data_IF_074692853793
#
_entry.id   IF_074692853793
#
_cell.length_a   1.000
_cell.length_b   1.000
_cell.length_c   1.000
_cell.angle_alpha   90.00
_cell.angle_beta   90.00
_cell.angle_gamma   90.00
#
_symmetry.space_group_name_H-M   'P 1'
#
loop_
_entity.id
_entity.type
_entity.pdbx_description
1 polymer ?
#
# COMPACT_ATOMS: atom_id res chain seq x y z
N UNK A 1 -13.24 23.27 48.92
CA UNK A 1 -14.53 23.91 48.20
C UNK A 1 -15.64 22.30 47.84
N UNK A 2 -16.98 22.64 48.95
CA UNK A 2 -18.01 22.00 48.80
C UNK A 2 -19.27 22.56 47.70
N UNK A 3 -19.96 21.10 47.72
CA UNK A 3 -21.38 20.76 47.34
C UNK A 3 -21.54 21.43 45.69
N UNK A 4 -22.65 20.54 45.69
CA UNK A 4 -24.18 20.75 45.29
C UNK A 4 -24.54 20.63 43.06
N UNK A 5 -25.15 21.00 43.19
CA UNK A 5 -26.57 20.04 43.17
C UNK A 5 -27.06 19.54 41.61
N UNK A 6 -27.78 18.41 41.56
CA UNK A 6 -29.03 18.08 40.48
C UNK A 6 -28.96 18.17 39.09
N UNK A 7 -29.46 17.09 38.61
CA UNK A 7 -30.33 16.34 37.87
C UNK A 7 -31.40 17.40 36.98
N UNK A 8 -31.51 17.24 36.05
CA UNK A 8 -32.62 17.19 34.96
C UNK A 8 -33.49 16.12 33.89
N UNK A 9 -33.89 15.10 34.40
CA UNK A 9 -34.52 14.16 33.85
C UNK A 9 -35.83 14.95 33.16
N UNK A 10 -36.25 15.09 31.86
CA UNK A 10 -37.49 15.42 31.76
C UNK A 10 -38.06 14.50 30.19
N UNK A 11 -38.96 13.61 30.31
CA UNK A 11 -39.70 13.09 29.58
C UNK A 11 -40.89 13.80 29.24
N UNK A 12 -40.59 14.07 27.76
CA UNK A 12 -42.31 14.43 27.96
C UNK A 12 -42.56 13.28 26.52
N UNK A 13 -43.50 12.19 26.89
CA UNK A 13 -44.25 12.01 25.72
C UNK A 13 -45.72 12.84 25.58
N UNK A 14 -45.74 12.85 24.09
CA UNK A 14 -47.58 13.23 23.49
C UNK A 14 -47.67 12.22 22.14
N UNK A 15 -48.83 11.72 21.95
CA UNK A 15 -49.33 10.50 21.45
C UNK A 15 -50.38 11.23 20.52
N UNK A 16 -50.56 11.52 19.63
CA UNK A 16 -51.52 11.40 18.76
C UNK A 16 -50.98 10.85 17.30
N UNK A 17 -51.47 10.16 16.31
CA UNK A 17 -52.89 9.89 16.24
C UNK A 17 -53.58 9.61 15.64
N UNK A 18 -53.07 9.14 13.93
CA UNK A 18 -53.75 8.99 12.66
C UNK A 18 -53.47 7.62 11.73
N UNK A 19 -54.41 6.82 12.12
CA UNK A 19 -54.53 5.99 11.45
C UNK A 19 -55.00 5.97 9.86
N UNK A 20 -54.10 5.96 8.24
CA UNK A 20 -54.68 5.74 7.04
C UNK A 20 -53.53 4.81 6.59
N UNK A 21 -54.48 3.86 5.96
CA UNK A 21 -54.44 2.73 5.20
C UNK A 21 -54.12 3.82 4.07
N UNK A 22 -52.85 4.15 3.53
CA UNK A 22 -52.74 4.42 2.50
C UNK A 22 -51.99 3.29 1.22
N UNK A 23 -53.04 2.57 1.08
CA UNK A 23 -52.68 1.70 -0.56
C UNK A 23 -52.00 2.54 -1.31
N UNK A 24 -50.51 2.05 -1.18
CA UNK A 24 -49.45 2.29 -2.21
C UNK A 24 -49.67 1.68 -3.51
N UNK A 25 -50.21 2.31 -4.81
CA UNK A 25 -50.21 1.81 -5.92
C UNK A 25 -48.77 2.17 -5.87
N UNK A 26 -47.94 1.02 -5.90
CA UNK A 26 -46.61 0.98 -6.40
C UNK A 26 -46.80 1.01 -8.33
N UNK A 27 -47.02 2.14 -8.73
CA UNK A 27 -46.33 2.17 -10.47
C UNK A 27 -44.83 1.83 -10.24
N UNK A 28 -44.44 0.44 -10.18
CA UNK A 28 -43.24 -0.02 -10.98
C UNK A 28 -43.15 1.05 -11.95
N UNK A 29 -41.99 1.69 -12.08
CA UNK A 29 -41.55 2.50 -13.65
C UNK A 29 -42.03 1.26 -14.37
N UNK A 30 -42.86 1.08 -14.98
CA UNK A 30 -42.55 0.40 -16.90
C UNK A 30 -41.40 1.04 -17.33
N UNK A 31 -40.23 0.88 -17.24
CA UNK A 31 -39.06 1.01 -18.22
C UNK A 31 -40.02 0.28 -19.95
N UNK A 32 -40.58 1.27 -20.22
CA UNK A 32 -40.77 1.33 -21.67
C UNK A 32 -39.95 0.95 -22.55
N UNK A 33 -39.08 -0.28 -22.50
CA UNK A 33 -38.45 -1.02 -23.65
C UNK A 33 -39.06 -0.55 -25.48
N UNK A 34 -39.13 -0.13 -25.41
CA UNK A 34 -39.38 0.04 -27.29
C UNK A 34 -40.48 0.84 -27.62
N UNK A 35 -40.81 2.27 -27.24
CA UNK A 35 -41.35 3.44 -28.12
C UNK A 35 -40.68 4.67 -28.16
N UNK A 36 -39.42 4.76 -28.48
CA UNK A 36 -38.27 5.97 -28.43
C UNK A 36 -38.54 6.02 -30.37
N UNK A 37 -38.49 6.75 -30.90
CA UNK A 37 -38.82 6.64 -32.30
C UNK A 37 -37.78 7.37 -32.97
N UNK A 38 -36.96 6.78 -33.91
CA UNK A 38 -36.04 6.74 -34.41
C UNK A 38 -34.98 7.69 -34.14
N UNK A 39 -35.53 8.70 -33.66
CA UNK A 39 -35.41 10.04 -34.10
C UNK A 39 -34.41 10.17 -32.59
N UNK A 40 -35.42 9.24 -31.06
CA UNK A 40 -35.11 9.43 -30.35
C UNK A 40 -33.72 8.61 -29.90
N UNK A 41 -33.73 7.39 -30.76
CA UNK A 41 -32.22 6.36 -30.84
C UNK A 41 -30.89 7.09 -31.29
N UNK A 42 -31.61 7.98 -32.34
CA UNK A 42 -30.10 8.57 -33.07
C UNK A 42 -29.72 9.37 -31.72
N UNK A 43 -30.35 10.28 -31.32
CA UNK A 43 -30.16 11.36 -30.66
C UNK A 43 -29.44 10.85 -29.13
N UNK A 44 -29.75 9.39 -28.92
CA UNK A 44 -29.49 9.00 -27.64
C UNK A 44 -27.99 8.37 -28.38
N UNK A 45 -27.85 7.67 -29.45
CA UNK A 45 -26.78 7.16 -30.19
C UNK A 45 -25.34 8.32 -30.23
N UNK A 46 -26.29 9.45 -30.96
CA UNK A 46 -24.98 10.85 -31.01
C UNK A 46 -24.52 11.07 -28.94
N UNK A 47 -25.38 11.17 -28.00
CA UNK A 47 -24.83 11.27 -26.82
C UNK A 47 -24.10 9.99 -26.35
N UNK A 48 -24.16 9.81 -26.97
CA UNK A 48 -23.23 8.25 -26.30
C UNK A 48 -22.28 8.22 -27.08
N UNK A 49 -21.73 8.24 -28.43
CA UNK A 49 -20.82 9.23 -29.24
C UNK A 49 -20.11 9.94 -28.31
N UNK A 50 -20.83 11.29 -28.15
CA UNK A 50 -20.13 12.13 -27.57
C UNK A 50 -19.54 11.70 -26.70
N UNK A 51 -20.11 11.28 -25.33
CA UNK A 51 -19.36 11.00 -23.99
C UNK A 51 -18.11 9.68 -24.08
N UNK A 52 -18.41 8.91 -25.07
CA UNK A 52 -17.29 8.02 -25.79
C UNK A 52 -15.98 9.04 -26.04
N UNK A 53 -16.38 9.87 -26.70
CA UNK A 53 -15.43 10.90 -27.18
C UNK A 53 -14.41 11.48 -26.22
N UNK A 54 -15.73 11.88 -24.87
CA UNK A 54 -15.38 12.29 -23.91
C UNK A 54 -14.48 11.64 -22.95
N UNK A 55 -14.68 10.69 -23.12
CA UNK A 55 -14.03 9.10 -22.22
C UNK A 55 -12.51 8.74 -22.68
N UNK A 56 -12.52 8.93 -24.01
CA UNK A 56 -11.45 8.81 -24.39
C UNK A 56 -10.46 10.24 -24.59
N UNK A 57 -10.73 11.38 -24.32
CA UNK A 57 -10.21 12.48 -23.97
C UNK A 57 -9.39 12.72 -22.57
N UNK A 58 -10.38 11.96 -21.77
CA UNK A 58 -10.10 12.23 -20.36
C UNK A 58 -8.79 10.70 -19.82
N UNK A 59 -9.26 9.50 -21.08
CA UNK A 59 -8.49 8.63 -20.65
C UNK A 59 -6.84 8.89 -21.43
N UNK A 60 -6.87 9.55 -22.24
CA UNK A 60 -5.67 10.08 -22.57
C UNK A 60 -4.67 11.16 -21.95
N UNK A 61 -5.81 11.94 -21.05
CA UNK A 61 -5.13 13.03 -20.07
C UNK A 61 -4.84 12.28 -18.56
N UNK A 62 -5.45 11.27 -18.35
CA UNK A 62 -5.17 10.69 -17.42
C UNK A 62 -3.55 9.89 -17.86
N UNK A 63 -3.80 9.35 -18.66
CA UNK A 63 -2.03 8.78 -19.38
C UNK A 63 -0.97 9.24 -19.72
N UNK A 64 -1.32 10.86 -19.75
CA UNK A 64 -0.09 11.73 -19.92
C UNK A 64 0.12 11.96 -18.18
N UNK A 65 -0.77 11.92 -17.28
CA UNK A 65 -0.71 13.05 -16.15
C UNK A 65 -0.03 11.51 -15.12
N UNK A 66 -0.06 10.39 -15.63
CA UNK A 66 0.52 9.51 -14.93
C UNK A 66 2.00 9.16 -15.38
N UNK A 67 2.03 9.55 -16.70
CA UNK A 67 3.20 9.65 -17.03
C UNK A 67 4.63 10.71 -16.39
N UNK A 68 3.93 11.80 -16.78
CA UNK A 68 4.63 13.11 -16.04
C UNK A 68 4.44 12.78 -14.27
N UNK A 69 3.83 12.07 -13.62
CA UNK A 69 4.13 11.67 -12.30
C UNK A 69 4.82 10.36 -12.30
N UNK A 70 5.22 9.62 -13.16
CA UNK A 70 6.17 8.30 -13.25
C UNK A 70 7.58 9.10 -13.58
N UNK A 71 7.54 10.37 -14.30
CA UNK A 71 8.90 10.90 -14.47
C UNK A 71 9.47 11.91 -13.40
N UNK A 72 8.35 12.57 -12.33
CA UNK A 72 9.20 13.27 -11.37
C UNK A 72 8.77 12.42 -10.46
N UNK A 73 8.71 11.04 -10.48
CA UNK A 73 8.87 9.91 -9.05
C UNK A 73 10.52 9.50 -9.69
N UNK A 74 10.27 8.98 -10.26
CA UNK A 74 12.22 8.91 -11.52
C UNK A 74 12.73 10.04 -10.68
N UNK A 75 12.57 11.43 -10.95
CA UNK A 75 13.28 12.19 -10.74
C UNK A 75 13.72 12.45 -8.86
N UNK A 76 12.61 12.29 -8.05
CA UNK A 76 12.69 12.07 -6.89
C UNK A 76 13.64 10.92 -6.15
N UNK A 77 13.66 9.22 -6.76
CA UNK A 77 14.18 8.29 -6.80
C UNK A 77 15.49 8.79 -6.93
N UNK A 78 16.05 9.04 -7.86
CA UNK A 78 17.15 9.54 -8.18
C UNK A 78 17.96 10.70 -7.37
N UNK A 79 17.05 11.43 -6.72
CA UNK A 79 17.46 12.86 -5.64
C UNK A 79 17.78 12.31 -4.91
N UNK A 80 16.69 11.29 -3.86
CA UNK A 80 16.83 10.50 -2.69
C UNK A 80 18.32 9.55 -2.77
N UNK A 81 18.27 9.13 -3.97
CA UNK A 81 19.49 8.11 -3.80
C UNK A 81 20.70 8.92 -3.96
N UNK A 82 21.02 10.18 -4.41
CA UNK A 82 22.16 11.12 -4.38
C UNK A 82 21.99 11.64 -2.83
N UNK A 83 20.86 11.53 -2.28
CA UNK A 83 21.31 12.33 -1.11
C UNK A 83 21.83 10.99 -0.04
N UNK A 84 21.22 9.86 -0.27
CA UNK A 84 21.78 8.67 0.34
C UNK A 84 22.95 8.80 0.35
N UNK A 85 23.66 8.38 -0.74
CA UNK A 85 25.18 8.56 -1.48
C UNK A 85 26.21 9.17 -0.34
N UNK A 86 25.35 11.05 -0.34
CA UNK A 86 25.89 11.74 0.37
C UNK A 86 26.16 11.35 2.03
N UNK A 87 24.66 10.99 2.96
CA UNK A 87 24.72 10.81 3.53
C UNK A 87 26.06 9.17 4.36
N UNK A 88 25.75 8.07 2.91
CA UNK A 88 27.08 7.03 3.69
C UNK A 88 28.31 8.06 3.45
N UNK A 89 29.03 8.80 2.87
CA UNK A 89 30.10 9.21 2.51
C UNK A 89 30.47 9.94 3.55
N UNK A 90 29.32 10.72 4.23
CA UNK A 90 29.82 11.40 5.16
C UNK A 90 30.10 10.62 6.36
N UNK A 91 29.45 9.74 6.82
CA UNK A 91 29.13 8.55 7.88
C UNK A 91 30.72 7.37 7.98
N UNK A 92 31.10 7.74 6.45
CA UNK A 92 32.56 7.20 6.28
C UNK A 92 33.57 7.81 6.50
N UNK A 93 33.31 9.21 6.27
CA UNK A 93 34.31 10.13 6.74
C UNK A 93 34.38 10.63 8.73
N UNK A 94 33.02 10.53 8.98
CA UNK A 94 33.35 10.62 10.26
C UNK A 94 34.03 8.99 10.73
N UNK A 95 33.60 7.84 10.62
CA UNK A 95 34.22 7.04 11.20
C UNK A 95 35.78 6.89 11.19
N UNK A 96 36.54 7.48 9.75
CA UNK A 96 37.92 7.83 9.81
C UNK A 96 38.10 8.72 10.56
N UNK A 97 37.57 10.11 10.77
CA UNK A 97 38.15 10.89 11.96
C UNK A 97 38.16 10.10 13.25
N UNK A 98 37.02 9.38 13.49
CA UNK A 98 36.91 9.14 14.82
C UNK A 98 38.32 8.27 14.40
N UNK A 99 38.46 7.10 13.92
CA UNK A 99 39.62 6.26 13.85
C UNK A 99 41.22 7.11 14.48
N UNK A 100 40.74 8.19 13.82
CA UNK A 100 42.19 9.28 13.64
C UNK A 100 42.17 9.70 15.09
N UNK A 101 41.17 10.19 15.95
CA UNK A 101 41.59 10.71 17.15
C UNK A 101 41.27 10.11 18.07
N UNK A 102 41.50 8.41 18.13
CA UNK A 102 41.20 7.22 18.92
C UNK A 102 42.97 6.98 18.95
N UNK A 103 43.38 7.06 17.41
CA UNK A 103 44.90 6.60 17.52
C UNK A 103 46.02 7.52 17.58
N UNK A 104 45.34 8.89 18.12
CA UNK A 104 46.55 9.90 18.90
C UNK A 104 46.93 9.88 20.15
N UNK A 105 46.96 8.90 20.68
CA UNK A 105 47.12 8.99 21.97
C UNK A 105 48.06 7.73 22.32
N UNK A 106 49.33 7.58 21.59
CA UNK A 106 50.25 6.33 21.64
C UNK A 106 51.63 6.64 21.53
N UNK A 107 52.43 7.25 22.25
CA UNK A 107 54.53 7.30 21.83
C UNK A 107 55.20 5.91 21.54
N UNK A 108 55.44 5.73 20.23
CA UNK A 108 56.77 4.57 20.25
C UNK A 108 57.01 3.69 20.60
N UNK A 109 57.17 2.56 19.52
CA UNK A 109 58.18 1.52 19.42
C UNK A 109 58.35 0.97 17.38
N UNK A 110 59.58 1.36 17.66
CA UNK A 110 60.06 0.76 16.59
C UNK A 110 60.56 -0.98 16.75
N UNK A 111 60.68 -1.67 15.81
CA UNK A 111 61.13 -3.07 15.19
C UNK A 111 60.80 -3.22 14.27
N UNK A 112 61.87 -3.47 13.54
CA UNK A 112 62.12 -4.00 11.98
C UNK A 112 62.29 -5.40 12.00
N UNK A 113 62.19 -6.58 11.12
CA UNK A 113 62.86 -7.25 10.41
C UNK A 113 61.99 -8.69 10.75
N UNK A 114 61.62 -9.34 9.22
CA UNK A 114 61.33 -10.98 9.07
C UNK A 114 60.20 -11.12 8.14
N UNK A 115 60.69 -11.67 7.41
CA UNK A 115 59.63 -12.59 6.27
C UNK A 115 59.27 -13.57 6.73
N UNK A 116 57.85 -13.78 5.77
CA UNK A 116 57.48 -15.21 4.80
C UNK A 116 56.45 -15.71 5.97
N UNK A 117 54.89 -15.41 6.13
CA UNK A 117 54.25 -16.24 5.52
C UNK A 117 52.85 -16.28 4.84
N UNK A 118 53.03 -17.36 3.49
CA UNK A 118 51.64 -16.91 2.77
C UNK A 118 50.64 -17.00 3.09
N UNK A 119 49.43 -16.28 3.15
CA UNK A 119 47.72 -17.03 3.14
C UNK A 119 46.89 -16.20 2.59
N UNK A 120 46.20 -16.99 1.71
CA UNK A 120 45.22 -16.64 0.94
C UNK A 120 44.22 -15.15 0.73
N UNK A 121 44.36 -14.60 0.24
CA UNK A 121 43.14 -13.21 -0.21
C UNK A 121 42.54 -14.66 -0.51
N UNK A 122 40.88 -14.05 -0.24
CA UNK A 122 39.86 -14.05 -0.99
C UNK A 122 39.60 -12.53 -1.17
N UNK A 123 39.70 -12.34 -1.92
CA UNK A 123 39.23 -11.38 -3.09
C UNK A 123 37.59 -11.71 -3.18
N UNK A 124 36.77 -10.72 -2.67
CA UNK A 124 35.61 -10.59 -3.12
C UNK A 124 35.40 -10.23 -4.75
N UNK A 125 35.59 -10.94 -5.84
CA UNK A 125 35.16 -10.82 -7.35
C UNK A 125 34.38 -10.36 -7.80
N UNK A 126 34.03 -9.34 -7.93
CA UNK A 126 33.06 -8.43 -8.51
C UNK A 126 32.90 -9.12 -9.95
N UNK A 127 32.65 -9.86 -10.08
CA UNK A 127 32.07 -11.34 -11.00
C UNK A 127 30.94 -11.26 -11.19
N UNK A 128 30.01 -10.55 -12.25
CA UNK A 128 28.72 -11.03 -12.76
C UNK A 128 28.19 -12.83 -13.02
N UNK A 129 27.50 -12.88 -12.13
CA UNK A 129 27.34 -14.38 -12.65
C UNK A 129 25.84 -14.08 -12.19
N UNK A 130 24.87 -14.36 -13.11
CA UNK A 130 23.64 -14.24 -13.41
C UNK A 130 23.01 -15.80 -12.91
N UNK A 131 22.79 -15.63 -12.16
CA UNK A 131 22.31 -17.08 -10.84
C UNK A 131 20.96 -16.75 -11.07
N UNK A 132 20.23 -17.43 -11.56
CA UNK A 132 18.85 -17.92 -11.26
C UNK A 132 18.78 -18.33 -10.24
N UNK A 133 17.44 -17.53 -9.56
CA UNK A 133 15.95 -18.42 -8.95
C UNK A 133 16.07 -18.74 -7.57
N UNK A 134 16.90 -18.13 -6.93
CA UNK A 134 16.25 -18.43 -5.23
C UNK A 134 16.41 -16.96 -4.38
N UNK A 135 15.67 -16.83 -3.35
CA UNK A 135 15.72 -15.27 -2.59
C UNK A 135 16.98 -15.64 -1.57
N UNK A 136 17.96 -14.75 -1.84
CA UNK A 136 19.34 -14.85 -0.90
C UNK A 136 19.27 -14.13 -0.05
N UNK A 137 18.95 -14.62 1.46
CA UNK A 137 19.02 -13.93 2.68
C UNK A 137 19.99 -13.58 3.17
N UNK A 138 20.37 -12.19 3.30
CA UNK A 138 21.79 -11.67 3.78
C UNK A 138 21.57 -11.32 5.76
N UNK A 139 20.50 -11.91 6.34
CA UNK A 139 20.68 -11.40 7.66
C UNK A 139 20.61 -9.21 8.33
N UNK A 140 20.58 -9.04 7.15
CA UNK A 140 19.86 -7.25 7.28
C UNK A 140 18.72 -7.22 6.62
N UNK A 141 17.75 -6.35 7.34
CA UNK A 141 16.42 -6.68 7.09
C UNK A 141 16.05 -5.40 5.92
N UNK A 142 16.81 -4.87 5.70
CA UNK A 142 16.81 -3.50 4.74
C UNK A 142 17.32 -3.95 3.54
N UNK A 143 18.28 -4.63 3.13
CA UNK A 143 18.64 -5.62 2.56
C UNK A 143 17.68 -6.93 2.07
N UNK A 144 17.15 -7.57 2.61
CA UNK A 144 15.96 -8.71 2.86
C UNK A 144 14.77 -8.22 2.16
N UNK A 145 14.17 -7.23 2.51
CA UNK A 145 13.57 -6.41 2.39
C UNK A 145 13.23 -6.32 0.56
N UNK A 146 14.67 -5.07 0.33
CA UNK A 146 15.02 -5.09 -1.36
C UNK A 146 14.74 -5.77 -2.37
N UNK A 147 15.78 -6.97 -1.41
CA UNK A 147 15.54 -8.10 -2.40
C UNK A 147 13.99 -8.78 -2.87
N UNK A 148 13.24 -9.03 -1.69
CA UNK A 148 12.10 -9.45 -2.39
C UNK A 148 11.37 -8.20 -2.98
N UNK A 149 11.69 -6.64 -2.84
CA UNK A 149 10.54 -6.07 -3.64
C UNK A 149 11.14 -6.17 -5.02
N UNK A 150 12.77 -6.37 -5.37
CA UNK A 150 13.08 -6.13 -6.55
C UNK A 150 12.22 -7.99 -7.23
N UNK A 151 12.06 -8.93 -6.62
CA UNK A 151 11.19 -9.86 -7.20
C UNK A 151 9.64 -9.58 -7.56
N UNK A 152 9.31 -9.07 -6.91
CA UNK A 152 7.44 -8.12 -7.29
C UNK A 152 7.35 -7.58 -8.26
N UNK A 153 8.47 -6.34 -9.02
CA UNK A 153 8.78 -6.13 -10.36
C UNK A 153 8.85 -7.31 -11.15
N UNK A 154 9.11 -8.65 -11.39
CA UNK A 154 8.94 -9.39 -12.49
C UNK A 154 8.04 -10.14 -12.22
N UNK A 155 6.74 -10.51 -12.80
CA UNK A 155 5.53 -11.15 -12.90
C UNK A 155 5.86 -12.46 -12.99
N UNK A 156 6.96 -12.77 -13.01
CA UNK A 156 7.09 -14.40 -13.87
C UNK A 156 7.25 -14.92 -11.99
N UNK A 157 7.65 -13.86 -11.48
CA UNK A 157 8.47 -14.28 -10.04
C UNK A 157 7.99 -14.15 -8.86
N UNK A 158 6.76 -13.69 -8.97
CA UNK A 158 5.48 -13.51 -7.84
C UNK A 158 5.71 -14.68 -6.80
N UNK A 159 6.22 -15.90 -7.42
CA UNK A 159 6.04 -16.77 -6.05
C UNK A 159 7.39 -16.74 -4.93
N UNK A 160 8.43 -16.30 -6.05
CA UNK A 160 9.64 -16.50 -5.02
C UNK A 160 9.74 -14.75 -4.25
N UNK A 161 8.60 -14.19 -4.85
CA UNK A 161 8.20 -12.64 -3.67
C UNK A 161 7.68 -13.12 -2.92
N UNK A 162 6.55 -14.28 -2.66
CA UNK A 162 5.44 -14.47 -1.78
C UNK A 162 6.73 -14.96 -0.78
N UNK A 163 7.29 -15.61 -1.34
CA UNK A 163 8.91 -16.80 -0.66
C UNK A 163 9.45 -15.83 0.56
N UNK A 164 9.80 -15.00 -0.44
CA UNK A 164 10.93 -13.87 -0.01
C UNK A 164 10.41 -12.97 1.25
N UNK A 165 9.01 -12.73 0.86
CA UNK A 165 8.53 -12.01 2.15
C UNK A 165 7.75 -12.92 3.27
N UNK A 166 7.19 -14.05 3.01
CA UNK A 166 7.30 -14.79 3.81
C UNK A 166 8.20 -15.20 4.92
N UNK A 167 9.12 -15.28 4.45
CA UNK A 167 11.12 -15.71 5.04
C UNK A 167 11.22 -14.12 5.89
N UNK A 168 11.05 -13.42 5.23
CA UNK A 168 11.02 -12.06 6.15
C UNK A 168 10.07 -11.64 7.35
N UNK A 169 8.99 -11.51 6.58
CA UNK A 169 8.21 -11.48 8.40
C UNK A 169 8.32 -12.15 9.03
N UNK A 170 9.09 -13.77 9.14
CA UNK A 170 9.68 -14.63 9.78
C UNK A 170 10.36 -14.02 10.71
N UNK A 171 11.88 -13.97 10.08
CA UNK A 171 12.79 -13.62 10.37
C UNK A 171 13.11 -12.12 11.03
N UNK A 172 12.16 -11.26 10.56
CA UNK A 172 11.94 -9.58 11.46
C UNK A 172 10.94 -9.02 11.71
N UNK A 173 10.51 -9.83 13.07
CA UNK A 173 9.00 -9.51 13.31
C UNK A 173 9.51 -8.51 14.18
N UNK A 174 10.22 -7.38 14.39
CA UNK A 174 10.55 -6.46 14.80
C UNK A 174 11.00 -5.38 13.49
N UNK A 175 10.57 -5.60 12.39
CA UNK A 175 11.32 -4.44 11.57
C UNK A 175 10.37 -3.30 11.16
N UNK A 176 10.90 -2.36 11.15
CA UNK A 176 9.80 -1.31 10.28
C UNK A 176 9.22 -1.44 9.49
N UNK A 177 9.90 -2.09 8.13
CA UNK A 177 9.04 -2.77 7.46
C UNK A 177 8.11 -3.97 6.73
N UNK A 178 7.83 -4.56 8.87
CA UNK A 178 6.73 -5.77 8.52
C UNK A 178 5.42 -5.38 8.24
N UNK A 179 4.78 -3.89 8.43
CA UNK A 179 3.97 -3.38 7.54
C UNK A 179 3.64 -3.32 5.89
N UNK A 180 4.81 -3.21 5.64
CA UNK A 180 5.07 -3.19 4.65
C UNK A 180 5.01 -4.70 3.76
N UNK A 181 6.05 -5.14 4.46
CA UNK A 181 5.62 -7.06 3.69
C UNK A 181 4.63 -7.20 3.81
N UNK A 182 3.81 -7.86 5.22
CA UNK A 182 2.62 -7.94 4.83
C UNK A 182 1.67 -7.09 3.99
N UNK A 183 1.40 -6.08 3.42
CA UNK A 183 0.59 -5.33 2.45
C UNK A 183 1.34 -6.17 0.91
N UNK A 184 2.80 -5.72 0.78
CA UNK A 184 3.01 -7.01 -0.32
C UNK A 184 2.37 -8.31 -0.50
N UNK A 185 2.67 -9.20 0.62
CA UNK A 185 1.97 -10.08 0.72
C UNK A 185 0.54 -10.59 0.27
N UNK A 186 -0.12 -9.55 1.14
CA UNK A 186 -1.69 -9.51 0.01
C UNK A 186 -1.97 -8.96 -0.77
N UNK A 187 -0.92 -8.29 -1.27
CA UNK A 187 -1.28 -7.44 -3.01
C UNK A 187 -0.70 -8.66 -3.80
N UNK A 188 0.12 -9.48 -3.82
CA UNK A 188 0.80 -11.12 -4.78
C UNK A 188 -0.32 -11.72 -4.45
N UNK A 189 -0.93 -12.80 -3.13
CA UNK A 189 -1.51 -13.05 -2.91
C UNK A 189 -3.05 -13.06 -3.90
N UNK A 190 -3.53 -11.60 -3.74
CA UNK A 190 -4.47 -11.27 -4.83
C UNK A 190 -4.58 -11.33 -5.60
N UNK A 191 -3.26 -10.93 -6.49
CA UNK A 191 -2.59 -11.12 -7.95
C UNK A 191 -2.93 -12.39 -8.58
N UNK A 192 -2.91 -13.96 -7.12
CA UNK A 192 -2.50 -14.95 -8.22
C UNK A 192 -4.07 -15.39 -7.54
N UNK A 193 -5.19 -14.29 -7.51
CA UNK A 193 -6.86 -14.61 -6.96
C UNK A 193 -6.61 -16.04 -5.13
N UNK A 194 -5.66 -15.84 -4.94
CA UNK A 194 -5.56 -16.23 -3.70
C UNK A 194 -6.52 -15.33 -2.37
N UNK A 195 -7.70 -14.73 -2.51
CA UNK A 195 -8.38 -13.65 -2.12
C UNK A 195 -8.46 -14.14 -0.54
N UNK A 196 -8.34 -15.02 0.16
CA UNK A 196 -8.38 -15.10 1.68
C UNK A 196 -7.16 -14.98 1.86
N UNK A 197 -5.97 -15.56 1.22
CA UNK A 197 -5.09 -15.49 1.74
C UNK A 197 -4.64 -13.80 1.83
N UNK A 198 -4.74 -12.88 1.11
CA UNK A 198 -4.36 -11.28 0.89
C UNK A 198 -5.60 -11.32 1.96
N UNK A 199 -6.44 -11.07 1.85
CA UNK A 199 -7.39 -10.99 3.42
C UNK A 199 -6.80 -10.89 4.45
N UNK A 200 -6.24 -12.15 4.70
CA UNK A 200 -5.55 -12.33 5.96
C UNK A 200 -4.17 -11.77 6.10
N UNK A 201 -3.21 -10.83 5.04
CA UNK A 201 -2.17 -10.46 4.99
C UNK A 201 -2.63 -8.72 5.24
N UNK A 202 -3.50 -8.48 4.33
CA UNK A 202 -4.28 -6.82 4.70
C UNK A 202 -4.67 -6.96 6.20
N UNK A 203 -5.81 -7.93 7.06
CA UNK A 203 -6.31 -7.46 7.98
C UNK A 203 -5.53 -7.89 8.92
N UNK A 204 -4.40 -8.23 8.76
CA UNK A 204 -3.05 -8.27 9.95
C UNK A 204 -2.42 -6.95 9.71
N UNK A 205 -2.14 -6.47 8.54
CA UNK A 205 -1.91 -4.64 8.97
C UNK A 205 -2.33 -3.75 9.36
N UNK A 206 -4.21 -3.89 9.26
CA UNK A 206 -5.04 -3.27 9.97
C UNK A 206 -5.12 -3.26 11.29
N UNK A 207 -4.75 -4.60 11.68
CA UNK A 207 -4.94 -5.13 13.02
C UNK A 207 -3.80 -4.48 14.05
N UNK A 208 -2.41 -5.49 13.11
CA UNK A 208 -1.11 -5.23 14.23
C UNK A 208 -0.12 -3.37 13.57
N UNK A 209 -0.84 -2.92 12.71
CA UNK A 209 -0.07 -1.63 12.34
C UNK A 209 -1.08 -0.60 12.27
N UNK A 210 -2.39 -0.33 13.26
CA UNK A 210 -3.29 0.24 12.73
C UNK A 210 -2.41 1.68 12.20
N UNK A 211 -1.73 2.49 12.94
CA UNK A 211 -0.76 3.64 13.27
C UNK A 211 0.07 3.99 10.94
N UNK A 212 0.60 2.52 10.34
CA UNK A 212 0.84 2.51 9.28
C UNK A 212 0.21 3.24 8.13
N UNK A 213 1.44 3.87 7.71
CA UNK A 213 1.02 4.73 5.92
C UNK A 213 0.51 3.44 5.54
N UNK A 214 0.23 2.09 5.61
CA UNK A 214 -0.57 1.32 4.69
C UNK A 214 -1.56 0.63 5.21
N UNK A 215 -1.88 1.17 6.78
CA UNK A 215 -3.10 1.07 7.24
C UNK A 215 -4.41 0.70 6.82
N UNK A 216 -4.56 2.31 6.49
CA UNK A 216 -5.64 2.63 5.20
C UNK A 216 -5.94 1.74 4.12
N UNK A 217 -4.93 1.78 3.07
CA UNK A 217 -5.07 0.76 1.73
C UNK A 217 -4.85 -0.32 2.69
N UNK A 218 -4.36 -1.21 3.15
CA UNK A 218 -4.76 -2.04 3.43
C UNK A 218 -6.01 -2.58 3.90
N UNK A 219 -6.80 -1.96 4.95
CA UNK A 219 -8.09 -1.82 4.84
C UNK A 219 -9.48 -1.60 3.65
N UNK A 220 -8.98 -0.79 3.40
CA UNK A 220 -9.33 -1.03 1.67
C UNK A 220 -9.13 -2.02 1.06
N UNK A 221 -8.66 -2.77 0.60
CA UNK A 221 -8.39 -3.79 -0.06
C UNK A 221 -9.10 -4.72 0.95
N UNK A 222 -9.10 -4.88 1.42
CA UNK A 222 -9.93 -6.28 2.49
C UNK A 222 -11.67 -5.98 2.13
N UNK A 223 -12.03 -4.50 1.54
CA UNK A 223 -13.10 -4.18 1.59
C UNK A 223 -13.21 -4.62 -0.22
N UNK A 224 -12.08 -4.26 -1.28
CA UNK A 224 -12.22 -4.59 -2.43
C UNK A 224 -12.53 -6.40 -2.31
N UNK A 225 -11.53 -7.31 -1.74
CA UNK A 225 -11.69 -8.72 -1.66
C UNK A 225 -13.19 -8.56 -1.02
N UNK A 226 -13.75 -8.63 0.00
CA UNK A 226 -15.30 -8.80 0.13
C UNK A 226 -15.88 -8.78 -0.62
N UNK A 227 -15.89 -7.83 -1.62
CA UNK A 227 -16.98 -6.93 -2.70
C UNK A 227 -16.88 -8.23 -3.90
N UNK A 228 -14.98 -8.59 -4.13
CA UNK A 228 -14.88 -9.34 -4.94
C UNK A 228 -15.38 -11.03 -4.62
N UNK A 229 -15.37 -11.52 -3.73
CA UNK A 229 -16.16 -12.46 -2.83
C UNK A 229 -17.86 -12.41 -2.79
N UNK A 230 -18.76 -11.31 -3.52
CA UNK A 230 -19.80 -11.29 -3.52
C UNK A 230 -20.50 -10.74 -2.74
N UNK A 231 -19.49 -10.67 -1.50
CA UNK A 231 -20.33 -10.00 0.14
C UNK A 231 -19.95 -8.44 -0.07
N UNK A 232 -20.87 -8.18 -0.77
CA UNK A 232 -21.32 -6.38 -0.54
C UNK A 232 -21.71 -6.10 0.20
N UNK A 233 -22.34 -6.63 1.04
CA UNK A 233 -22.70 -5.92 2.61
C UNK A 233 -21.00 -5.66 3.50
N UNK A 234 -20.33 -6.77 3.57
CA UNK A 234 -19.35 -6.83 4.56
C UNK A 234 -18.31 -4.99 3.52
N UNK A 235 -18.33 -5.68 2.32
CA UNK A 235 -17.75 -4.24 1.62
C UNK A 235 -17.81 -3.05 2.38
N UNK A 236 -19.34 -2.39 1.18
CA UNK A 236 -19.89 -1.68 2.28
C UNK A 236 -19.46 -0.96 3.73
N UNK A 237 -19.82 -1.72 4.30
CA UNK A 237 -19.24 -1.91 5.80
C UNK A 237 -17.86 -1.69 6.31
N UNK A 238 -17.10 -2.25 5.36
CA UNK A 238 -15.20 -2.05 5.50
C UNK A 238 -15.20 -0.75 5.02
N UNK A 239 -15.87 -0.12 4.14
CA UNK A 239 -15.61 0.97 3.27
C UNK A 239 -15.85 2.09 4.55
N UNK A 240 -16.67 1.60 5.06
CA UNK A 240 -16.95 3.00 6.05
C UNK A 240 -16.54 3.00 6.69
N UNK A 241 -15.77 1.80 7.41
CA UNK A 241 -14.78 1.84 8.29
C UNK A 241 -13.56 2.93 8.05
N UNK A 242 -13.28 2.51 6.99
CA UNK A 242 -12.04 3.15 6.39
C UNK A 242 -12.19 4.66 6.08
N UNK A 243 -13.25 5.00 5.82
CA UNK A 243 -13.72 6.51 5.63
C UNK A 243 -13.24 6.94 7.26
N UNK A 244 -14.25 6.51 8.02
CA UNK A 244 -14.61 6.95 9.71
C UNK A 244 -12.97 6.79 10.27
N UNK A 245 -12.20 5.82 10.07
CA UNK A 245 -10.65 5.12 11.23
C UNK A 245 -9.82 5.63 9.99
N UNK A 246 -9.40 6.26 8.82
CA UNK A 246 -8.22 6.93 8.27
C UNK A 246 -8.59 8.06 7.29
N UNK A 247 -9.53 9.22 8.18
CA UNK A 247 -9.90 9.92 7.68
C UNK A 247 -8.53 10.99 6.54
N UNK A 248 -9.29 11.75 5.21
CA UNK A 248 -7.92 12.25 4.49
C UNK A 248 -6.82 11.01 3.78
N UNK A 249 -6.78 10.05 4.26
CA UNK A 249 -5.84 8.89 3.39
C UNK A 249 -6.69 8.45 1.62
N UNK A 250 -5.54 7.84 1.35
CA UNK A 250 -5.68 7.52 -0.26
C UNK A 250 -6.56 6.30 0.06
N UNK A 251 -6.65 5.97 0.66
CA UNK A 251 -7.45 4.07 1.41
C UNK A 251 -8.79 4.74 1.31
N UNK A 252 -8.99 5.87 2.18
CA UNK A 252 -10.07 6.04 2.51
C UNK A 252 -11.15 7.14 0.95
N UNK A 253 -10.42 8.38 0.68
CA UNK A 253 -11.03 8.37 -0.89
C UNK A 253 -11.17 7.60 -2.10
N UNK A 254 -10.27 6.38 -1.92
CA UNK A 254 -11.02 5.05 -2.70
C UNK A 254 -11.91 4.60 -2.55
N UNK A 255 -12.01 4.14 -1.17
CA UNK A 255 -12.91 3.35 -0.11
C UNK A 255 -14.67 4.36 -0.55
N UNK A 256 -14.51 5.92 -0.54
CA UNK A 256 -15.57 6.49 -0.62
C UNK A 256 -16.00 6.66 -2.40
N UNK A 257 -15.25 6.50 -2.93
CA UNK A 257 -15.41 6.43 -4.73
C UNK A 257 -16.03 4.95 -4.80
N UNK A 258 -15.48 4.16 -3.90
CA UNK A 258 -16.45 2.59 -4.33
C UNK A 258 -17.39 2.86 -3.34
N UNK A 259 -17.82 3.25 -2.74
CA UNK A 259 -19.19 3.68 -1.81
C UNK A 259 -20.10 3.79 -2.40
N UNK A 260 -20.18 4.79 -3.51
CA UNK A 260 -20.92 5.94 -3.90
C UNK A 260 -21.44 4.90 -5.43
N UNK A 261 -20.47 4.09 -5.87
CA UNK A 261 -20.15 3.66 -6.99
C UNK A 261 -21.48 2.09 -6.90
N UNK A 262 -21.66 1.65 -5.51
CA UNK A 262 -22.70 0.86 -5.33
C UNK A 262 -23.57 0.24 -5.06
#
# INVERSE_FOLDING_TARGET
MSSNFRHHLLSLSLLVGIAAPWAAFAQAPISSVGSGSVEDRVTQLERISNAHSQLLTQLQQQLSDNQSDIDSLRGQIQENQYQLNQVVERQKQILLQMNNLGSGSAPAAQSTGGDQSGAATPVPDAGAAATSGAPVQTGDANTDYNAAIALVQDKSRQDDAIEAFQNFIKKYPDSTYLPNANYWLGQLNYNKGKKDDAAFYFASVVKNFPKSPKAADAMYKVGVIMQDKGDTAKAKAVYQQVITKYPGTDGAKQAQKRLGAM
#
